data_IF_184988730958
#
_entry.id   IF_184988730958
#
_cell.length_a   1.000
_cell.length_b   1.000
_cell.length_c   1.000
_cell.angle_alpha   90.00
_cell.angle_beta   90.00
_cell.angle_gamma   90.00
#
_symmetry.space_group_name_H-M   'P 1'
#
loop_
_entity.id
_entity.type
_entity.pdbx_description
1 polymer ?
#
# COMPACT_ATOMS: atom_id res chain seq x y z
N UNK A 1 -19.60 -8.86 0.65
CA UNK A 1 -18.86 -9.07 -0.85
C UNK A 1 -19.32 -8.23 -1.29
N UNK A 2 -17.56 -7.42 -2.36
CA UNK A 2 -17.92 -6.54 -2.83
C UNK A 2 -18.19 -6.83 -4.38
N UNK A 3 -18.91 -6.29 -5.11
CA UNK A 3 -19.61 -6.48 -6.01
C UNK A 3 -19.09 -5.40 -7.15
N UNK A 4 -17.90 -4.22 -6.27
CA UNK A 4 -17.12 -3.31 -7.35
C UNK A 4 -15.83 -3.69 -7.39
N UNK A 5 -14.85 -3.72 -8.41
CA UNK A 5 -14.08 -3.85 -9.08
C UNK A 5 -12.92 -2.49 -8.14
N UNK A 6 -11.97 -2.62 -7.40
CA UNK A 6 -10.73 -2.49 -6.60
C UNK A 6 -9.69 -2.04 -7.29
N UNK A 7 -9.06 -0.71 -7.44
CA UNK A 7 -7.88 -0.49 -7.29
C UNK A 7 -7.30 -0.36 -6.43
N UNK A 8 -5.90 -1.12 -5.71
CA UNK A 8 -4.84 -1.34 -4.51
C UNK A 8 -3.66 -0.81 -5.47
N UNK A 9 -3.57 0.63 -5.33
CA UNK A 9 -2.21 1.17 -5.61
C UNK A 9 -1.55 1.34 -4.30
N UNK A 10 -0.32 0.51 -4.29
CA UNK A 10 0.99 0.90 -3.66
C UNK A 10 2.10 1.94 -4.12
N UNK A 11 2.63 2.61 -3.42
CA UNK A 11 3.24 3.65 -3.41
C UNK A 11 5.09 3.29 -3.80
N UNK A 12 4.70 2.43 -4.67
CA UNK A 12 6.82 1.43 -5.91
C UNK A 12 5.90 2.67 -6.75
N UNK A 13 7.26 2.76 -7.59
CA UNK A 13 7.33 3.18 -8.98
C UNK A 13 7.42 2.78 -9.72
N UNK A 14 6.74 1.11 -10.05
CA UNK A 14 6.81 0.80 -11.03
C UNK A 14 6.15 0.91 -12.54
N UNK A 15 5.37 1.85 -11.91
CA UNK A 15 3.94 2.55 -12.91
C UNK A 15 4.00 3.53 -13.26
N UNK A 16 5.30 4.13 -13.40
CA UNK A 16 5.71 5.67 -13.76
C UNK A 16 5.88 5.61 -15.14
N UNK A 17 5.77 6.17 -16.16
CA UNK A 17 5.26 6.37 -17.43
C UNK A 17 4.56 5.64 -18.11
N UNK A 18 3.57 4.77 -17.46
CA UNK A 18 2.72 3.75 -17.72
C UNK A 18 1.87 4.48 -18.37
N UNK A 19 1.02 5.35 -17.95
CA UNK A 19 0.26 6.45 -18.30
C UNK A 19 -1.14 5.47 -17.81
N UNK A 20 -0.87 5.04 -16.40
CA UNK A 20 -2.11 4.38 -16.29
C UNK A 20 -3.04 4.85 -15.05
N UNK A 21 -2.84 6.26 -15.02
CA UNK A 21 -3.80 6.49 -13.93
C UNK A 21 -5.39 6.89 -14.14
N UNK A 22 -5.22 7.11 -15.86
CA UNK A 22 -7.26 6.80 -15.76
C UNK A 22 -7.94 5.58 -16.03
N UNK A 23 -7.12 4.16 -16.09
CA UNK A 23 -7.05 2.88 -15.81
C UNK A 23 -7.59 3.32 -14.06
N UNK A 24 -6.65 3.80 -13.48
CA UNK A 24 -6.27 3.34 -12.45
C UNK A 24 -8.19 4.35 -11.61
N UNK A 25 -8.15 5.57 -12.08
CA UNK A 25 -9.15 6.07 -11.49
C UNK A 25 -10.71 5.53 -12.04
N UNK A 26 -11.00 4.75 -12.64
CA UNK A 26 -11.78 4.38 -13.72
C UNK A 26 -12.70 3.33 -12.90
N UNK A 27 -11.42 2.70 -11.93
CA UNK A 27 -12.29 1.48 -10.84
C UNK A 27 -13.29 2.17 -9.56
N UNK A 28 -14.26 1.17 -9.46
CA UNK A 28 -15.27 2.00 -8.21
C UNK A 28 -14.98 2.29 -6.67
N UNK A 29 -13.55 2.05 -6.43
CA UNK A 29 -13.08 2.26 -5.36
C UNK A 29 -11.56 2.16 -5.66
N UNK A 30 -10.81 2.94 -5.10
CA UNK A 30 -9.02 3.14 -4.97
C UNK A 30 -8.75 2.95 -3.86
N UNK A 31 -7.86 2.05 -3.26
CA UNK A 31 -7.42 2.10 -2.19
C UNK A 31 -5.58 2.87 -2.24
N UNK A 32 -5.38 3.63 -0.83
CA UNK A 32 -4.03 4.25 -1.37
C UNK A 32 -3.84 3.52 0.45
N UNK A 33 -2.23 3.78 0.44
CA UNK A 33 -1.82 3.85 1.77
C UNK A 33 -1.10 4.71 2.38
N UNK A 34 -0.74 5.05 3.83
CA UNK A 34 0.07 5.82 3.90
C UNK A 34 1.63 6.39 3.05
N UNK A 35 1.62 7.53 3.34
CA UNK A 35 2.65 8.39 2.11
C UNK A 35 1.96 9.10 1.14
N UNK A 36 0.95 8.32 0.40
CA UNK A 36 0.30 8.46 -0.71
C UNK A 36 -0.07 10.41 -0.91
N UNK A 37 0.39 10.43 -2.25
CA UNK A 37 0.97 11.53 -2.82
C UNK A 37 -0.24 12.15 -4.26
N UNK A 38 -1.03 12.64 -4.14
CA UNK A 38 -1.84 12.80 -5.59
C UNK A 38 -0.73 13.63 -6.72
N UNK A 39 0.54 12.94 -6.99
CA UNK A 39 1.34 13.39 -7.95
C UNK A 39 1.83 12.30 -8.93
N UNK A 40 2.07 12.75 -10.19
CA UNK A 40 2.48 11.32 -11.15
C UNK A 40 1.04 11.07 -11.83
N UNK A 41 -0.35 11.90 -11.65
CA UNK A 41 -1.72 11.59 -11.97
C UNK A 41 -1.95 10.57 -12.98
N UNK A 42 -0.89 10.94 -14.14
CA UNK A 42 -1.09 9.95 -15.29
C UNK A 42 -0.72 9.06 -15.39
N UNK A 43 0.78 8.69 -14.24
CA UNK A 43 0.48 7.45 -13.93
C UNK A 43 -0.22 6.48 -13.12
N UNK A 44 -0.58 7.26 -11.81
CA UNK A 44 -0.72 6.66 -10.75
C UNK A 44 -2.05 6.96 -10.50
N UNK A 45 -2.90 7.97 -10.90
CA UNK A 45 -4.52 8.54 -11.22
C UNK A 45 -4.75 9.11 -9.79
N UNK A 46 -5.63 10.04 -9.54
CA UNK A 46 -5.82 10.55 -8.35
C UNK A 46 -6.97 10.36 -7.37
N UNK A 47 -7.79 9.24 -7.63
CA UNK A 47 -8.89 8.97 -6.75
C UNK A 47 -8.50 8.03 -5.67
N UNK A 48 -9.12 8.18 -4.92
CA UNK A 48 -8.52 7.88 -3.27
C UNK A 48 -9.89 7.45 -2.69
N UNK A 49 -10.55 6.80 -2.60
CA UNK A 49 -11.93 6.22 -1.51
C UNK A 49 -11.18 5.66 -0.61
N UNK A 50 -10.38 4.41 -0.87
CA UNK A 50 -10.17 3.91 0.43
C UNK A 50 -8.98 4.34 1.28
N UNK A 51 -8.50 4.32 2.42
CA UNK A 51 -7.31 4.84 3.07
C UNK A 51 -6.72 3.79 4.00
N UNK A 52 -5.14 3.20 3.62
CA UNK A 52 -4.84 2.28 4.46
C UNK A 52 -4.01 2.77 5.30
N UNK A 53 -3.65 2.70 6.62
CA UNK A 53 -2.70 3.20 7.54
C UNK A 53 -1.82 2.07 8.23
N UNK A 54 -1.15 2.45 9.42
CA UNK A 54 -0.66 1.60 10.31
C UNK A 54 -0.74 2.69 11.63
N UNK A 55 -1.48 4.11 11.66
CA UNK A 55 -1.56 4.93 12.68
C UNK A 55 0.14 5.25 13.16
N UNK A 56 0.96 5.32 11.99
CA UNK A 56 2.00 5.43 12.70
C UNK A 56 2.41 6.64 13.95
N UNK A 57 2.99 6.45 14.95
CA UNK A 57 3.32 7.45 16.29
C UNK A 57 4.25 8.25 15.99
N UNK A 58 5.01 8.33 15.31
CA UNK A 58 6.36 9.13 15.33
C UNK A 58 6.38 10.47 14.45
N UNK A 59 6.61 11.44 14.84
CA UNK A 59 6.91 12.71 13.76
C UNK A 59 8.29 12.43 13.16
N UNK A 60 8.69 11.57 12.86
CA UNK A 60 9.78 11.40 11.28
C UNK A 60 9.11 12.35 10.34
N UNK A 61 10.30 13.29 10.39
CA UNK A 61 9.54 13.79 8.95
C UNK A 61 9.72 13.35 7.70
N UNK A 62 9.28 12.36 7.32
CA UNK A 62 9.24 11.62 6.03
C UNK A 62 8.45 10.94 5.44
N UNK A 63 8.94 9.98 4.89
CA UNK A 63 7.80 9.50 3.12
C UNK A 63 6.88 8.74 3.72
N UNK A 64 6.34 8.33 5.17
CA UNK A 64 5.31 7.83 5.85
C UNK A 64 4.36 8.04 6.39
N UNK A 65 4.70 9.58 6.65
CA UNK A 65 3.14 10.61 6.98
C UNK A 65 2.08 9.98 6.94
N UNK A 66 1.57 10.39 7.56
CA UNK A 66 -0.22 10.06 7.49
C UNK A 66 -0.92 11.72 6.80
N UNK A 67 -1.45 10.70 5.54
CA UNK A 67 -1.86 11.95 4.36
C UNK A 67 -3.36 12.46 4.84
N UNK A 68 -3.85 12.54 6.06
CA UNK A 68 -5.35 13.01 5.95
C UNK A 68 -5.94 13.93 5.12
N UNK A 69 -4.72 15.37 4.60
CA UNK A 69 -5.39 16.14 3.56
C UNK A 69 -5.71 15.61 2.54
N UNK A 70 -5.77 14.80 1.79
CA UNK A 70 -6.19 14.38 0.70
C UNK A 70 -6.93 13.58 0.37
N UNK A 71 -8.19 13.61 2.28
CA UNK A 71 -9.34 13.08 2.24
C UNK A 71 -10.43 14.13 1.65
N UNK A 72 -11.82 13.52 2.27
CA UNK A 72 -11.82 12.55 3.20
C UNK A 72 -11.92 11.26 2.28
N UNK A 73 -11.76 10.20 3.26
CA UNK A 73 -11.92 8.91 2.53
C UNK A 73 -13.24 8.20 3.29
N UNK A 74 -13.88 7.05 2.25
CA UNK A 74 -15.20 6.89 2.26
C UNK A 74 -14.54 5.76 3.38
N UNK A 75 -13.29 4.75 3.07
CA UNK A 75 -13.20 4.14 4.21
C UNK A 75 -11.92 4.13 4.90
N UNK A 76 -11.29 3.72 5.81
CA UNK A 76 -10.20 3.74 6.58
C UNK A 76 -9.84 2.61 7.31
N UNK A 77 -9.01 1.79 7.06
CA UNK A 77 -7.92 0.69 7.47
C UNK A 77 -7.11 0.67 8.02
N UNK A 78 -6.94 0.22 9.16
CA UNK A 78 -5.37 0.31 9.99
C UNK A 78 -5.14 -1.17 10.10
N UNK A 79 -3.66 -1.39 9.45
CA UNK A 79 -3.01 -2.75 9.33
C UNK A 79 -2.76 -3.52 10.51
N UNK A 80 -2.38 -2.57 11.88
CA UNK A 80 -2.32 -3.00 12.92
C UNK A 80 -3.35 -3.26 13.96
N UNK A 81 -3.41 -4.35 13.95
CA UNK A 81 -4.69 -5.06 15.44
C UNK A 81 -4.58 -4.97 16.61
N UNK A 82 -4.57 -3.36 16.85
CA UNK A 82 -4.49 -2.39 17.91
C UNK A 82 -5.43 -1.67 18.00
N UNK A 83 -6.86 -1.58 18.25
CA UNK A 83 -7.67 -0.30 18.70
C UNK A 83 -7.05 1.20 19.44
N UNK A 84 -6.01 0.59 20.64
CA UNK A 84 -5.31 1.46 21.18
C UNK A 84 -4.58 2.53 20.32
N UNK A 85 -3.98 1.98 19.27
CA UNK A 85 -3.39 2.62 17.86
C UNK A 85 -3.76 3.93 18.25
N UNK A 86 -4.95 4.32 18.37
CA UNK A 86 -5.69 5.30 17.74
C UNK A 86 -4.92 6.79 18.48
N UNK A 87 -4.96 6.14 19.56
CA UNK A 87 -4.41 7.14 20.85
C UNK A 87 -2.99 7.53 20.12
N UNK A 88 -2.14 7.09 19.69
CA UNK A 88 -0.91 7.04 19.07
C UNK A 88 -0.86 8.08 17.40
N UNK A 89 -2.00 7.71 16.71
CA UNK A 89 -2.46 9.07 15.60
C UNK A 89 -2.16 10.46 16.24
N UNK A 90 -2.63 10.26 17.78
CA UNK A 90 -2.85 11.44 18.25
C UNK A 90 -4.19 12.52 17.59
N UNK A 91 -3.80 13.92 17.64
CA UNK A 91 -5.28 14.45 16.82
C UNK A 91 -5.03 14.43 15.22
N UNK A 92 -4.29 13.98 15.00
CA UNK A 92 -4.45 14.08 13.44
C UNK A 92 -5.22 13.31 12.63
N UNK A 93 -5.97 12.05 12.82
CA UNK A 93 -6.75 11.06 12.58
C UNK A 93 -8.58 12.78 12.34
N UNK A 94 -8.71 12.71 11.71
CA UNK A 94 -9.93 13.90 11.15
C UNK A 94 -10.73 13.04 12.18
N UNK A 95 -12.34 14.19 12.72
CA UNK A 95 -13.14 14.03 13.63
C UNK A 95 -14.14 13.02 12.83
N UNK A 96 -14.95 12.17 13.67
CA UNK A 96 -15.44 11.06 12.97
C UNK A 96 -15.10 10.11 11.84
N UNK A 97 -13.64 10.11 11.51
CA UNK A 97 -13.03 9.15 10.84
C UNK A 97 -13.48 7.77 11.71
N UNK A 98 -13.94 6.65 10.85
CA UNK A 98 -14.88 5.36 11.53
C UNK A 98 -13.44 4.72 10.89
N UNK A 99 -12.54 4.11 12.17
CA UNK A 99 -11.18 3.40 11.27
C UNK A 99 -11.71 1.79 12.37
N UNK A 100 -11.74 0.94 10.83
CA UNK A 100 -11.38 -0.51 10.74
C UNK A 100 -9.89 -1.30 10.98
N UNK A 101 -9.99 -2.49 11.60
CA UNK A 101 -8.62 -2.69 12.80
C UNK A 101 -9.12 -3.56 11.19
N UNK A 102 -7.52 -4.87 11.25
CA UNK A 102 -7.42 -6.04 10.43
C UNK A 102 -7.60 -6.55 11.61
N UNK A 103 -8.32 -8.02 11.66
CA UNK A 103 -8.33 -9.10 12.20
C UNK A 103 -7.01 -9.43 12.80
N UNK A 104 -6.85 -9.51 13.70
CA UNK A 104 -5.52 -10.23 14.52
C UNK A 104 -4.77 -11.57 14.22
N UNK A 105 -6.09 -12.41 14.19
CA UNK A 105 -5.46 -13.37 13.51
C UNK A 105 -4.88 -13.51 12.14
N UNK A 106 -5.60 -12.82 11.26
CA UNK A 106 -4.94 -12.83 9.87
C UNK A 106 -3.42 -12.34 9.87
N UNK A 107 -3.69 -10.68 10.97
CA UNK A 107 -2.23 -10.33 10.73
C UNK A 107 -1.13 -11.15 12.02
N UNK A 108 -1.33 -12.00 12.71
CA UNK A 108 -0.30 -13.21 13.36
C UNK A 108 -0.15 -13.93 12.06
N UNK A 109 -1.01 -14.25 11.57
CA UNK A 109 -0.69 -15.59 10.37
C UNK A 109 0.09 -15.55 9.58
N UNK A 110 0.15 -13.87 8.91
CA UNK A 110 1.15 -13.05 8.05
C UNK A 110 2.50 -12.79 8.71
N UNK A 111 2.75 -12.36 10.21
CA UNK A 111 3.87 -12.38 10.94
C UNK A 111 4.61 -13.37 10.80
N UNK A 112 3.83 -14.30 10.99
CA UNK A 112 4.72 -15.89 11.24
C UNK A 112 4.95 -16.58 10.41
N UNK A 113 4.48 -16.09 9.02
CA UNK A 113 4.46 -16.78 7.42
C UNK A 113 5.30 -15.72 7.13
N UNK A 114 5.71 -14.31 7.29
CA UNK A 114 7.29 -13.75 6.83
C UNK A 114 8.34 -13.79 7.87
N UNK A 115 8.01 -14.27 9.49
CA UNK A 115 9.09 -14.33 10.99
C UNK A 115 9.37 -13.08 10.69
N UNK A 116 9.02 -11.87 10.27
CA UNK A 116 8.76 -10.15 10.48
C UNK A 116 7.74 -9.14 10.74
N UNK A 117 7.72 -8.01 11.15
CA UNK A 117 6.63 -7.52 10.94
C UNK A 117 6.59 -7.27 9.22
N UNK A 118 5.32 -7.46 9.06
CA UNK A 118 4.76 -7.17 7.31
C UNK A 118 4.85 -5.70 7.64
N UNK A 119 5.18 -5.31 6.14
CA UNK A 119 4.60 -3.74 5.47
C UNK A 119 3.02 -3.59 5.08
N UNK A 120 2.79 -2.64 5.59
CA UNK A 120 0.89 -2.16 5.54
C UNK A 120 0.62 -2.55 4.12
N UNK A 121 0.88 -2.47 3.11
CA UNK A 121 0.71 -3.00 1.32
C UNK A 121 0.74 -4.55 1.71
N UNK A 122 1.78 -5.34 1.57
CA UNK A 122 1.05 -6.75 2.04
C UNK A 122 0.15 -7.51 2.69
N UNK A 123 0.16 -6.59 4.11
CA UNK A 123 -0.71 -7.01 4.92
C UNK A 123 -2.45 -6.73 4.58
N UNK A 124 -2.20 -5.65 4.17
CA UNK A 124 -3.91 -5.15 3.58
C UNK A 124 -4.04 -5.94 2.30
N UNK A 125 -3.41 -6.54 1.56
CA UNK A 125 -3.21 -7.16 -0.23
C UNK A 125 -3.66 -8.85 0.83
N UNK A 126 -2.92 -8.73 1.88
CA UNK A 126 -2.97 -10.63 2.43
C UNK A 126 -4.72 -10.57 3.09
N UNK A 127 -4.87 -9.78 3.87
CA UNK A 127 -6.27 -9.72 4.30
C UNK A 127 -7.47 -9.89 3.43
N UNK A 128 -7.47 -9.04 2.43
CA UNK A 128 -8.05 -8.83 1.25
C UNK A 128 -8.48 -10.25 0.61
N UNK A 129 -7.32 -10.71 0.26
CA UNK A 129 -7.30 -12.25 -0.05
C UNK A 129 -7.40 -13.06 1.06
N UNK A 130 -7.79 -13.48 2.45
CA UNK A 130 -7.96 -14.07 2.73
C UNK A 130 -9.51 -13.77 3.40
N UNK A 131 -9.96 -12.44 3.12
CA UNK A 131 -11.83 -12.03 3.34
C UNK A 131 -12.78 -12.35 2.10
N UNK A 132 -12.48 -11.14 1.43
CA UNK A 132 -12.91 -11.27 -0.17
C UNK A 132 -12.42 -12.04 -1.17
N UNK A 133 -11.13 -12.31 -1.55
CA UNK A 133 -10.73 -12.53 -2.36
C UNK A 133 -10.14 -11.39 -3.22
N UNK A 134 -9.46 -11.79 -4.56
CA UNK A 134 -8.66 -10.98 -5.25
C UNK A 134 -9.32 -10.44 -6.78
N UNK A 135 -10.29 -11.46 -6.97
CA UNK A 135 -10.76 -11.38 -8.19
C UNK A 135 -11.49 -10.13 -8.69
N UNK A 136 -11.89 -9.37 -7.86
CA UNK A 136 -12.25 -8.05 -8.08
C UNK A 136 -11.11 -7.03 -7.49
N UNK A 137 -9.83 -7.48 -7.86
CA UNK A 137 -9.08 -6.06 -7.48
C UNK A 137 -7.69 -6.51 -8.45
N UNK A 138 -7.75 -5.01 -9.10
CA UNK A 138 -6.30 -4.83 -9.82
C UNK A 138 -5.04 -4.19 -8.56
N UNK A 139 -3.78 -4.67 -8.74
CA UNK A 139 -3.01 -4.36 -8.19
C UNK A 139 -1.42 -3.65 -8.69
N UNK A 140 -1.25 -2.73 -8.25
CA UNK A 140 -0.55 -1.31 -9.43
C UNK A 140 0.45 -0.52 -7.96
N UNK A 141 1.61 -1.15 -8.16
CA UNK A 141 3.10 -0.05 -7.64
C UNK A 141 3.02 -0.79 -6.69
N UNK A 142 3.49 -2.16 -6.48
CA UNK A 142 3.57 -3.13 -5.37
C UNK A 142 5.10 -4.00 -6.75
N UNK A 143 6.36 -2.98 -6.85
CA UNK A 143 7.08 -3.86 -7.28
C UNK A 143 8.62 -3.01 -5.92
N UNK A 144 8.12 -2.53 -5.45
CA UNK A 144 8.94 -1.93 -4.75
C UNK A 144 10.12 -2.86 -4.10
N UNK A 145 10.00 -4.28 -3.70
CA UNK A 145 10.78 -5.04 -3.63
C UNK A 145 12.04 -5.25 -4.53
N UNK A 146 12.09 -4.92 -5.89
CA UNK A 146 13.26 -4.71 -6.70
C UNK A 146 13.62 -3.99 -7.10
N UNK A 147 13.84 -3.04 -6.31
CA UNK A 147 14.85 -1.53 -7.13
C UNK A 147 15.68 -1.07 -5.99
N UNK A 148 16.93 -0.69 -6.54
CA UNK A 148 18.03 -0.10 -5.75
C UNK A 148 17.88 1.57 -5.68
N UNK A 149 16.80 2.44 -6.00
CA UNK A 149 16.34 3.28 -5.43
C UNK A 149 15.58 4.25 -6.92
N UNK A 150 14.79 5.15 -6.88
CA UNK A 150 13.67 5.45 -5.59
C UNK A 150 12.73 4.55 -5.48
N UNK A 151 12.12 4.22 -4.31
CA UNK A 151 11.48 3.36 -3.30
C UNK A 151 10.07 3.53 -3.83
N UNK A 152 9.81 5.25 -3.81
CA UNK A 152 8.28 5.66 -3.96
C UNK A 152 8.49 6.39 -5.10
N UNK A 153 7.15 6.50 -6.00
CA UNK A 153 7.18 7.36 -7.02
C UNK A 153 7.34 8.75 -7.55
N UNK A 154 7.08 9.66 -5.96
CA UNK A 154 7.15 10.87 -5.66
C UNK A 154 8.64 11.31 -5.32
N UNK A 155 9.46 10.02 -5.40
CA UNK A 155 10.88 10.50 -4.73
C UNK A 155 11.60 10.75 -6.75
N UNK A 156 10.90 10.20 -7.47
CA UNK A 156 11.46 10.70 -8.78
C UNK A 156 11.97 11.99 -9.21
N UNK A 157 11.24 13.04 -9.21
CA UNK A 157 11.48 14.32 -8.55
C UNK A 157 13.01 14.96 -8.28
N UNK A 158 13.07 13.92 -7.11
CA UNK A 158 14.29 14.57 -6.44
C UNK A 158 15.79 13.39 -7.07
N UNK A 159 15.87 12.87 -8.39
CA UNK A 159 16.70 12.18 -8.36
C UNK A 159 16.68 11.50 -9.87
N UNK A 160 16.28 12.30 -11.29
CA UNK A 160 16.06 11.56 -12.56
C UNK A 160 17.36 10.57 -12.92
N UNK A 161 18.31 11.14 -12.58
CA UNK A 161 19.73 10.65 -13.06
C UNK A 161 19.88 8.99 -12.75
N UNK A 162 19.51 8.37 -11.74
CA UNK A 162 19.88 7.46 -11.40
C UNK A 162 18.61 5.65 -11.86
N UNK A 163 18.52 6.22 -13.01
CA UNK A 163 17.76 5.65 -13.29
C UNK A 163 18.35 4.63 -14.77
N UNK A 164 19.58 4.52 -15.09
CA UNK A 164 20.24 4.24 -16.67
C UNK A 164 20.68 3.07 -16.12
N UNK A 165 20.76 2.27 -15.10
CA UNK A 165 21.04 0.64 -14.32
C UNK A 165 19.61 0.08 -13.73
N UNK A 166 18.87 -1.00 -14.44
CA UNK A 166 18.00 -1.32 -14.03
C UNK A 166 18.95 -2.43 -13.24
N UNK A 167 19.37 -2.40 -11.88
CA UNK A 167 19.98 -3.47 -11.39
C UNK A 167 18.87 -4.03 -10.48
N UNK A 168 17.82 -5.29 -10.64
CA UNK A 168 17.12 -5.55 -9.80
C UNK A 168 18.14 -6.07 -8.37
N UNK A 169 18.18 -5.65 -7.49
CA UNK A 169 18.89 -6.34 -6.39
C UNK A 169 17.95 -6.22 -5.22
N UNK A 170 17.33 -6.78 -5.16
CA UNK A 170 16.34 -6.92 -3.74
C UNK A 170 17.34 -6.45 -2.07
N UNK A 171 17.07 -5.40 -2.12
CA UNK A 171 17.38 -4.65 -0.69
C UNK A 171 16.73 -5.04 0.66
N UNK A 172 17.37 -5.17 1.26
CA UNK A 172 16.26 -4.96 2.48
C UNK A 172 15.80 -3.72 2.96
N UNK A 173 14.54 -3.18 2.37
CA UNK A 173 14.07 -2.55 2.56
C UNK A 173 12.98 -1.93 3.89
N UNK A 174 14.40 -1.44 5.00
CA UNK A 174 13.89 -1.32 5.93
C UNK A 174 13.56 -2.37 7.36
N UNK A 175 12.87 -2.18 8.08
CA UNK A 175 11.98 -3.21 9.63
C UNK A 175 11.62 -4.34 8.54
N UNK A 176 11.45 -4.84 7.61
CA UNK A 176 10.52 -5.58 6.96
C UNK A 176 11.26 -7.01 6.05
N UNK A 177 10.87 -7.52 5.91
CA UNK A 177 11.14 -9.01 5.03
C UNK A 177 10.87 -8.99 3.19
N UNK A 178 11.40 -7.78 2.85
CA UNK A 178 11.08 -7.02 1.26
C UNK A 178 11.30 -8.88 0.64
N UNK A 179 12.40 -9.68 0.75
CA UNK A 179 12.41 -10.86 -0.10
C UNK A 179 11.62 -11.63 -0.08
N UNK A 180 11.05 -12.12 1.37
CA UNK A 180 9.47 -12.79 1.90
C UNK A 180 8.02 -12.55 1.26
N UNK A 181 8.10 -11.29 1.57
CA UNK A 181 6.93 -10.45 1.25
C UNK A 181 6.79 -10.48 -0.35
N UNK A 182 8.07 -9.94 -1.06
CA UNK A 182 7.75 -10.57 -2.57
C UNK A 182 7.25 -12.19 -2.88
N UNK A 183 8.11 -13.07 -2.44
CA UNK A 183 7.49 -14.62 -2.71
C UNK A 183 5.98 -14.70 -2.09
N UNK A 184 5.64 -13.76 -1.36
CA UNK A 184 4.04 -13.99 -1.11
C UNK A 184 3.26 -13.44 -1.78
N UNK A 185 3.27 -12.02 -2.06
CA UNK A 185 2.35 -11.39 -3.36
C UNK A 185 2.41 -12.34 -4.45
N UNK A 186 3.55 -12.58 -5.23
CA UNK A 186 4.14 -13.24 -6.37
C UNK A 186 2.98 -14.68 -6.50
N UNK A 187 2.65 -15.55 -4.90
CA UNK A 187 2.29 -16.29 -5.07
C UNK A 187 0.87 -16.25 -4.89
N UNK A 188 0.17 -15.03 -4.65
CA UNK A 188 -1.10 -14.32 -4.30
C UNK A 188 -1.50 -13.81 -5.48
N UNK A 189 -0.54 -13.77 -6.37
CA UNK A 189 -0.73 -13.27 -7.92
C UNK A 189 -0.97 -14.32 -8.49
N UNK A 190 -0.27 -15.21 -8.54
CA UNK A 190 -0.55 -16.75 -9.07
C UNK A 190 -1.61 -17.33 -8.73
N UNK A 191 -2.16 -17.65 -8.09
CA UNK A 191 -3.36 -17.89 -7.45
C UNK A 191 -4.89 -17.23 -7.52
N UNK A 192 -4.71 -15.79 -8.19
CA UNK A 192 -5.35 -14.56 -8.77
C UNK A 192 -5.84 -15.19 -10.09
N UNK A 193 -4.52 -15.13 -10.82
CA UNK A 193 -3.98 -15.28 -12.18
C UNK A 193 -4.91 -16.55 -13.06
N UNK A 194 -4.71 -17.48 -11.75
CA UNK A 194 -5.09 -19.17 -12.48
C UNK A 194 -6.69 -19.41 -12.09
N UNK A 195 -7.20 -18.51 -11.60
CA UNK A 195 -8.98 -18.86 -11.39
C UNK A 195 -10.25 -17.95 -11.98
#
# INVERSE_FOLDING_TARGET
>A
MFPDVMAIVGNGIGEFGKCLGNQIDSHDYVVRFQGFKPVHTEDYGKKANIYVTCLNDTPCGGEYLERWEYGPFDKVYCTWPDPNRIHLAGRKVPMNTRIRFIEKEIHQELWSLLGHKPSTGITFIYWVHKTVGLKHCDLYGFDFWGYKKPYHYWEYDKAPEVLHEQERTLSPIGSHNAAKEYELYKQIRKEYESK
#
